data_IF_401511256687
#
_entry.id   IF_401511256687
#
_cell.length_a   1.000
_cell.length_b   1.000
_cell.length_c   1.000
_cell.angle_alpha   90.00
_cell.angle_beta   90.00
_cell.angle_gamma   90.00
#
_symmetry.space_group_name_H-M   'P 1'
#
loop_
_entity.id
_entity.type
_entity.pdbx_description
1 polymer ?
#
# COMPACT_ATOMS: atom_id res chain seq x y z
N UNK A 1 2.12 -69.07 24.11
CA UNK A 1 3.02 -68.23 23.75
C UNK A 1 2.59 -67.85 22.31
N UNK A 2 2.55 -66.17 22.27
CA UNK A 2 2.14 -65.62 20.92
C UNK A 2 3.00 -64.13 21.04
N UNK A 3 3.92 -64.35 19.97
CA UNK A 3 4.94 -63.07 20.30
C UNK A 3 4.82 -62.27 19.17
N UNK A 4 4.01 -61.50 18.82
CA UNK A 4 4.07 -60.13 18.52
C UNK A 4 4.95 -59.19 17.29
N UNK A 5 5.58 -59.07 16.38
CA UNK A 5 6.35 -58.66 16.02
C UNK A 5 6.52 -57.17 16.26
N UNK A 6 7.25 -56.64 16.29
CA UNK A 6 7.63 -55.38 17.05
C UNK A 6 8.50 -54.49 15.65
N UNK A 7 7.28 -53.50 15.87
CA UNK A 7 7.47 -52.15 14.66
C UNK A 7 8.36 -51.32 14.76
N UNK A 8 9.60 -51.55 13.66
CA UNK A 8 10.65 -50.22 14.02
C UNK A 8 10.24 -49.43 13.68
N UNK A 9 10.76 -47.73 14.16
CA UNK A 9 10.27 -46.49 14.25
C UNK A 9 10.56 -45.78 13.01
N UNK A 10 10.01 -45.68 12.17
CA UNK A 10 10.40 -44.56 11.09
C UNK A 10 11.04 -43.82 10.78
N UNK A 11 12.14 -44.05 10.29
CA UNK A 11 13.62 -43.18 9.61
C UNK A 11 12.49 -42.05 9.29
N UNK A 12 13.10 -40.86 9.71
CA UNK A 12 12.54 -39.42 9.06
C UNK A 12 12.81 -39.16 7.82
N UNK A 13 12.25 -39.52 6.69
CA UNK A 13 12.22 -38.67 5.17
C UNK A 13 13.15 -38.02 4.63
N UNK A 14 14.00 -38.05 4.64
CA UNK A 14 14.75 -37.25 4.58
C UNK A 14 14.57 -36.49 3.40
N UNK A 15 14.56 -34.98 3.88
CA UNK A 15 14.27 -33.61 3.33
C UNK A 15 15.42 -33.73 2.41
N UNK A 16 14.96 -34.39 1.08
CA UNK A 16 15.93 -33.60 0.11
C UNK A 16 15.51 -32.54 -0.13
N UNK A 17 16.65 -31.51 0.16
CA UNK A 17 16.78 -29.73 -0.27
C UNK A 17 15.84 -29.44 -1.26
N UNK A 18 14.56 -28.96 -0.50
CA UNK A 18 13.33 -28.33 -0.89
C UNK A 18 14.13 -27.14 -0.98
N UNK A 19 14.60 -26.56 -2.48
CA UNK A 19 14.64 -25.20 -2.91
C UNK A 19 14.38 -24.51 -2.63
N UNK A 20 14.77 -23.59 -1.58
CA UNK A 20 14.67 -22.59 -0.52
C UNK A 20 12.88 -21.37 -1.67
N UNK A 21 11.69 -21.78 -1.83
CA UNK A 21 10.80 -21.01 -2.56
C UNK A 21 11.40 -19.28 -2.32
N UNK A 22 11.89 -18.28 -3.48
CA UNK A 22 12.56 -16.94 -3.12
C UNK A 22 10.65 -16.32 -3.42
N UNK A 23 10.24 -15.46 -2.38
CA UNK A 23 8.86 -14.55 -2.62
C UNK A 23 9.67 -13.53 -3.86
N UNK A 24 8.75 -13.19 -4.60
CA UNK A 24 9.04 -11.75 -5.32
C UNK A 24 7.89 -10.90 -5.05
N UNK A 25 6.46 -11.50 -4.68
CA UNK A 25 5.83 -10.37 -4.32
C UNK A 25 4.54 -10.40 -3.45
N UNK A 26 4.36 -9.86 -3.13
CA UNK A 26 3.17 -10.12 -1.45
C UNK A 26 1.98 -8.87 -2.17
N UNK A 27 0.96 -9.34 -1.41
CA UNK A 27 -0.67 -8.55 -1.60
C UNK A 27 -1.35 -8.80 -0.38
N UNK A 28 -1.80 -7.79 -0.02
CA UNK A 28 -2.73 -7.39 1.28
C UNK A 28 -4.25 -7.43 0.89
N UNK A 29 -4.81 -7.91 1.28
CA UNK A 29 -6.47 -7.79 1.10
C UNK A 29 -6.79 -6.08 1.41
N UNK A 30 -7.90 -5.55 1.25
CA UNK A 30 -8.43 -4.52 1.64
C UNK A 30 -8.53 -4.43 2.73
N UNK A 31 -9.41 -5.76 3.93
CA UNK A 31 -9.38 -5.84 5.07
C UNK A 31 -8.03 -5.89 6.06
N UNK A 32 -7.18 -6.16 5.81
CA UNK A 32 -5.46 -6.44 5.70
C UNK A 32 -6.12 -7.73 6.92
N UNK A 33 -6.90 -8.57 6.66
CA UNK A 33 -6.99 -10.18 6.85
C UNK A 33 -6.52 -11.19 5.89
N UNK A 34 -5.77 -11.18 4.82
CA UNK A 34 -5.61 -12.00 4.15
C UNK A 34 -4.33 -11.49 3.56
N UNK A 35 -2.94 -12.25 3.43
CA UNK A 35 -2.11 -11.48 2.46
C UNK A 35 -1.81 -13.01 1.15
N UNK A 36 -1.48 -12.68 0.44
CA UNK A 36 -1.24 -13.35 -0.79
C UNK A 36 0.51 -13.29 -0.95
N UNK A 37 1.14 -14.37 -1.60
CA UNK A 37 2.28 -14.15 -1.59
C UNK A 37 2.35 -15.46 -2.50
N UNK A 38 3.65 -14.69 -3.54
CA UNK A 38 4.10 -15.43 -5.04
C UNK A 38 5.02 -15.39 -5.26
N UNK A 39 6.19 -15.59 -5.92
CA UNK A 39 7.46 -16.42 -6.35
C UNK A 39 7.99 -16.82 -7.20
N UNK A 40 9.29 -17.38 -7.01
CA UNK A 40 9.35 -18.60 -8.07
C UNK A 40 8.63 -19.81 -8.32
N UNK A 41 8.15 -20.05 -7.31
CA UNK A 41 7.24 -21.36 -7.27
C UNK A 41 5.68 -20.73 -8.30
N UNK A 42 4.99 -21.77 -9.25
CA UNK A 42 4.12 -21.25 -9.34
C UNK A 42 2.74 -21.12 -8.89
N UNK A 43 2.91 -21.18 -8.02
CA UNK A 43 1.55 -21.01 -6.89
C UNK A 43 1.15 -20.05 -5.82
N UNK A 44 0.38 -19.09 -6.33
CA UNK A 44 -0.20 -18.33 -5.10
C UNK A 44 -0.49 -18.34 -3.48
N UNK A 45 0.12 -18.78 -2.82
CA UNK A 45 -0.07 -18.89 -0.96
C UNK A 45 -0.66 -17.68 -0.91
N UNK A 46 -2.30 -18.61 -0.03
CA UNK A 46 -3.30 -17.52 0.77
C UNK A 46 -3.00 -17.22 2.05
N UNK A 47 -2.38 -16.82 3.43
CA UNK A 47 -2.86 -16.57 4.57
C UNK A 47 -3.31 -15.79 5.24
N UNK A 48 -4.49 -16.35 5.99
CA UNK A 48 -4.91 -15.68 6.94
C UNK A 48 -3.98 -15.47 8.63
N UNK A 49 -4.04 -13.82 8.27
CA UNK A 49 -3.01 -12.71 9.26
C UNK A 49 -3.35 -13.89 10.60
N UNK A 50 -4.67 -13.31 10.67
CA UNK A 50 -4.88 -13.60 12.29
C UNK A 50 -5.12 -14.91 12.64
N UNK A 51 -5.26 -15.75 11.71
CA UNK A 51 -5.12 -17.24 12.24
C UNK A 51 -3.19 -17.77 12.00
N UNK A 52 -2.40 -16.76 11.15
CA UNK A 52 -0.85 -17.04 10.57
C UNK A 52 -1.06 -18.59 10.16
N UNK A 53 -2.37 -19.35 9.05
CA UNK A 53 -2.05 -20.02 8.57
C UNK A 53 -2.42 -19.91 7.16
N UNK A 54 -1.87 -20.47 6.48
CA UNK A 54 -1.20 -20.76 4.86
C UNK A 54 -3.77 -21.22 4.57
N UNK A 55 -4.65 -20.78 4.24
CA UNK A 55 -5.44 -21.01 4.05
C UNK A 55 -5.65 -21.60 2.79
N UNK A 56 -5.53 -21.27 1.38
CA UNK A 56 -5.31 -22.04 0.06
C UNK A 56 -4.13 -21.76 -0.05
N UNK A 57 -3.41 -22.45 -1.66
CA UNK A 57 -3.43 -22.80 -2.71
C UNK A 57 -3.37 -22.32 -3.61
N UNK A 58 -3.55 -21.52 -4.46
CA UNK A 58 -3.72 -20.75 -6.22
C UNK A 58 -3.05 -21.68 -7.18
N UNK A 59 -2.93 -22.60 -7.67
CA UNK A 59 -2.49 -23.29 -9.13
C UNK A 59 -3.00 -23.01 -10.10
N UNK A 60 -2.60 -23.13 -10.54
CA UNK A 60 -2.64 -23.18 -12.35
C UNK A 60 -1.64 -22.19 -13.22
N UNK A 61 -0.75 -21.03 -12.90
CA UNK A 61 0.58 -20.90 -13.19
C UNK A 61 1.70 -21.96 -13.80
N UNK A 62 2.23 -21.98 -14.83
CA UNK A 62 3.25 -22.92 -15.28
C UNK A 62 4.79 -22.47 -15.08
N UNK A 63 4.90 -21.19 -14.93
CA UNK A 63 5.95 -20.12 -14.31
C UNK A 63 5.91 -19.56 -12.99
N UNK A 64 6.92 -18.98 -13.04
CA UNK A 64 7.30 -18.32 -11.17
C UNK A 64 6.00 -17.24 -11.98
N UNK A 65 5.50 -16.88 -10.36
CA UNK A 65 4.64 -15.46 -10.47
C UNK A 65 5.23 -14.15 -9.98
N UNK A 66 5.46 -13.36 -10.49
CA UNK A 66 6.29 -12.53 -10.88
C UNK A 66 5.03 -11.38 -9.72
N UNK A 67 4.27 -10.79 -10.26
CA UNK A 67 2.73 -9.91 -9.34
C UNK A 67 1.52 -10.89 -8.68
N UNK A 68 1.27 -10.23 -8.18
CA UNK A 68 0.05 -10.95 -7.38
C UNK A 68 -0.88 -9.45 -6.64
N UNK A 69 -2.34 -9.37 -7.15
CA UNK A 69 -2.69 -8.34 -5.95
C UNK A 69 -4.38 -8.46 -6.57
N UNK A 70 -4.77 -8.12 -4.52
CA UNK A 70 -6.27 -8.18 -5.06
C UNK A 70 -7.48 -6.83 -5.30
N UNK A 71 -8.48 -7.61 -5.72
CA UNK A 71 -9.46 -6.67 -6.46
C UNK A 71 -9.97 -5.92 -5.34
N UNK A 72 -10.17 -4.55 -5.93
CA UNK A 72 -10.79 -3.13 -5.56
C UNK A 72 -12.26 -3.99 -4.45
N UNK A 73 -12.58 -4.90 -4.60
CA UNK A 73 -13.30 -5.48 -3.46
C UNK A 73 -13.55 -6.73 -2.47
N UNK A 74 -11.81 -7.09 -2.91
CA UNK A 74 -11.45 -8.57 -1.97
C UNK A 74 -12.23 -9.72 -2.52
N UNK A 75 -13.07 -9.90 -4.28
CA UNK A 75 -13.79 -10.97 -4.39
C UNK A 75 -13.00 -11.34 -5.41
N UNK A 76 -11.62 -11.29 -5.90
CA UNK A 76 -10.60 -11.86 -6.44
C UNK A 76 -9.38 -11.33 -6.25
N UNK A 77 -8.32 -12.58 -6.43
CA UNK A 77 -7.00 -12.23 -6.48
C UNK A 77 -6.19 -12.53 -8.13
N UNK A 78 -5.81 -11.09 -8.50
CA UNK A 78 -4.89 -11.75 -9.55
C UNK A 78 -3.40 -11.56 -9.87
N UNK A 79 -3.13 -12.50 -10.43
CA UNK A 79 -1.93 -12.87 -10.47
C UNK A 79 -1.05 -13.52 -11.60
N UNK A 80 0.31 -12.79 -11.93
CA UNK A 80 0.78 -12.93 -13.17
C UNK A 80 2.18 -13.54 -13.40
N UNK A 81 2.52 -14.03 -14.54
CA UNK A 81 3.49 -14.82 -14.45
C UNK A 81 4.64 -14.40 -15.72
N UNK A 82 5.65 -15.12 -15.60
CA UNK A 82 6.53 -14.65 -16.33
C UNK A 82 6.30 -15.35 -18.15
N UNK A 83 5.22 -16.11 -18.35
CA UNK A 83 4.73 -16.44 -19.45
C UNK A 83 3.72 -15.06 -20.29
N UNK A 84 3.17 -14.57 -19.13
CA UNK A 84 2.52 -13.62 -19.70
C UNK A 84 1.06 -13.48 -19.19
N UNK A 85 0.61 -14.83 -18.71
CA UNK A 85 -0.58 -15.39 -18.31
C UNK A 85 -0.85 -14.62 -16.95
N UNK A 86 -1.87 -14.10 -16.83
CA UNK A 86 -2.79 -13.36 -15.71
C UNK A 86 -3.94 -14.53 -15.41
N UNK A 87 -3.92 -15.08 -14.30
CA UNK A 87 -4.87 -15.44 -13.43
C UNK A 87 -5.85 -15.29 -13.09
N UNK A 88 -6.88 -14.57 -13.02
CA UNK A 88 -8.44 -14.18 -11.89
C UNK A 88 -8.51 -15.88 -11.20
N UNK A 89 -8.30 -15.40 -9.63
CA UNK A 89 -9.09 -16.33 -8.56
C UNK A 89 -10.37 -15.88 -8.21
N UNK A 90 -11.11 -16.32 -7.33
CA UNK A 90 -12.15 -15.97 -6.80
C UNK A 90 -11.78 -15.90 -5.27
N UNK A 91 -11.46 -15.20 -4.11
CA UNK A 91 -10.77 -15.01 -3.40
C UNK A 91 -11.50 -16.15 -2.29
N UNK A 92 -12.95 -16.51 -2.28
CA UNK A 92 -13.88 -17.15 -1.64
C UNK A 92 -13.65 -18.34 -1.73
N UNK A 93 -13.61 -18.97 -2.97
CA UNK A 93 -13.40 -20.07 -3.47
C UNK A 93 -12.11 -20.93 -3.69
N UNK A 94 -11.17 -20.41 -4.05
CA UNK A 94 -9.59 -20.11 -4.34
C UNK A 94 -9.95 -20.82 -5.94
N UNK A 95 -10.91 -20.72 -6.49
CA UNK A 95 -11.17 -21.38 -7.86
C UNK A 95 -10.82 -20.32 -8.53
N UNK A 96 -10.07 -20.53 -10.08
CA UNK A 96 -9.36 -20.14 -11.57
C UNK A 96 -10.92 -19.70 -12.11
N UNK A 97 -11.08 -18.48 -11.74
CA UNK A 97 -12.00 -18.31 -12.68
C UNK A 97 -12.16 -17.68 -13.95
N UNK A 98 -10.87 -17.42 -14.38
CA UNK A 98 -10.72 -16.35 -15.32
C UNK A 98 -9.23 -16.68 -15.86
N UNK A 99 -8.65 -16.46 -17.23
CA UNK A 99 -7.45 -16.50 -17.58
C UNK A 99 -7.28 -15.05 -18.94
N UNK A 100 -6.44 -13.98 -18.75
CA UNK A 100 -6.63 -13.33 -19.46
C UNK A 100 -4.38 -13.22 -19.86
N UNK A 101 -4.75 -13.21 -20.71
CA UNK A 101 -3.10 -13.45 -21.93
C UNK A 101 -3.30 -11.71 -22.34
N UNK A 102 -2.13 -10.91 -22.44
CA UNK A 102 -1.43 -9.47 -23.25
C UNK A 102 -0.93 -9.73 -24.68
N UNK A 103 -1.63 -9.21 -25.15
CA UNK A 103 -0.58 -9.75 -26.53
C UNK A 103 -0.37 -8.04 -26.81
N UNK A 104 1.21 -8.70 -27.18
CA UNK A 104 1.91 -9.38 -27.82
C UNK A 104 2.20 -10.23 -26.24
N UNK A 105 2.78 -11.71 -26.26
CA UNK A 105 2.54 -12.71 -25.17
C UNK A 105 4.56 -11.99 -24.31
N UNK A 106 4.19 -11.12 -23.11
CA UNK A 106 5.46 -11.27 -22.68
C UNK A 106 5.22 -11.12 -20.63
N UNK A 107 6.75 -11.50 -20.41
CA UNK A 107 6.07 -11.57 -18.97
C UNK A 107 5.93 -10.57 -18.14
N UNK A 108 4.86 -10.58 -17.31
CA UNK A 108 4.24 -9.38 -16.59
C UNK A 108 5.24 -9.04 -15.46
N UNK A 109 5.79 -8.03 -14.85
CA UNK A 109 6.26 -7.66 -14.19
C UNK A 109 5.06 -7.17 -12.76
N UNK A 110 4.59 -6.11 -13.25
CA UNK A 110 3.85 -5.34 -12.08
C UNK A 110 2.04 -5.64 -12.55
N UNK A 111 1.55 -5.96 -11.71
CA UNK A 111 0.09 -6.15 -12.00
C UNK A 111 -0.83 -4.69 -10.41
N UNK A 112 -1.97 -4.57 -11.23
CA UNK A 112 -2.12 -3.59 -10.23
C UNK A 112 -4.04 -3.18 -10.48
N UNK A 113 -4.92 -3.41 -9.49
CA UNK A 113 -5.81 -2.83 -9.76
C UNK A 113 -6.59 -1.30 -9.22
N UNK A 114 -6.92 -0.83 -9.89
CA UNK A 114 -7.36 0.55 -9.89
C UNK A 114 -8.25 0.96 -8.21
N UNK A 115 -7.33 1.56 -7.66
CA UNK A 115 -7.72 2.17 -6.30
C UNK A 115 -8.72 3.04 -6.31
N UNK A 116 -9.23 3.68 -7.13
CA UNK A 116 -10.01 4.80 -8.03
C UNK A 116 -11.70 4.38 -7.81
N UNK A 117 -12.89 4.86 -6.50
CA UNK A 117 -14.16 4.19 -6.16
C UNK A 117 -14.64 3.95 -7.71
N UNK A 118 -14.65 4.46 -8.52
CA UNK A 118 -15.42 3.94 -10.16
C UNK A 118 -14.76 3.74 -11.32
N UNK A 119 -13.61 3.25 -10.76
CA UNK A 119 -13.16 2.21 -11.92
C UNK A 119 -12.24 0.99 -11.25
N UNK A 120 -13.00 0.33 -9.99
CA UNK A 120 -12.30 -0.41 -9.31
C UNK A 120 -11.95 -2.27 -10.34
N UNK A 121 -13.34 -2.12 -10.97
CA UNK A 121 -13.25 -3.09 -12.04
C UNK A 121 -11.56 -2.78 -12.80
N UNK A 122 -10.90 -2.14 -13.03
CA UNK A 122 -9.78 -2.19 -14.00
C UNK A 122 -8.64 -2.45 -12.96
N UNK A 123 -8.11 -3.55 -14.05
CA UNK A 123 -6.40 -4.23 -14.00
C UNK A 123 -5.88 -3.93 -14.80
N UNK A 124 -4.58 -3.07 -14.32
CA UNK A 124 -3.38 -2.74 -15.14
C UNK A 124 -2.09 -4.13 -15.04
N UNK A 125 -1.32 -4.47 -16.23
CA UNK A 125 -0.32 -5.27 -15.84
C UNK A 125 0.86 -4.34 -16.96
N UNK A 126 2.48 -4.52 -16.55
CA UNK A 126 3.24 -3.99 -17.07
C UNK A 126 4.17 -4.89 -17.29
N UNK A 127 4.69 -5.04 -18.27
CA UNK A 127 5.43 -6.09 -19.38
C UNK A 127 6.75 -5.88 -19.62
N UNK A 128 7.64 -7.45 -19.40
CA UNK A 128 9.20 -7.13 -19.88
C UNK A 128 9.38 -6.80 -21.15
N UNK A 129 8.63 -6.73 -22.12
CA UNK A 129 8.64 -5.74 -23.41
C UNK A 129 8.12 -4.27 -23.37
N UNK A 130 8.21 -3.90 -22.51
CA UNK A 130 7.82 -2.19 -21.74
C UNK A 130 6.52 -1.87 -21.71
N UNK A 131 5.53 -2.73 -22.66
CA UNK A 131 4.52 -2.37 -22.67
C UNK A 131 3.28 -2.41 -21.65
N UNK A 132 2.24 -1.82 -21.61
CA UNK A 132 1.30 -1.50 -20.32
C UNK A 132 -0.63 -1.84 -20.92
N UNK A 133 -0.43 -2.60 -19.91
CA UNK A 133 -2.39 -3.42 -20.75
C UNK A 133 -3.01 -2.84 -19.95
N UNK A 134 -4.41 -2.61 -19.89
CA UNK A 134 -5.33 -2.56 -19.10
C UNK A 134 -6.75 -3.14 -19.24
N UNK A 135 -7.12 -4.08 -18.59
CA UNK A 135 -8.17 -4.78 -18.78
C UNK A 135 -9.57 -4.70 -17.76
N UNK A 136 -11.45 -4.21 -18.11
CA UNK A 136 -11.87 -4.81 -17.23
C UNK A 136 -12.09 -6.43 -16.88
N UNK A 137 -11.36 -6.30 -15.81
CA UNK A 137 -11.44 -7.75 -15.14
C UNK A 137 -13.08 -8.20 -14.68
N UNK A 138 -13.93 -7.58 -14.98
CA UNK A 138 -15.50 -8.21 -14.58
C UNK A 138 -16.07 -8.79 -16.18
N UNK A 139 -15.50 -8.21 -17.16
CA UNK A 139 -15.85 -8.45 -18.77
C UNK A 139 -14.92 -9.28 -19.42
N UNK A 140 -13.67 -9.07 -18.88
CA UNK A 140 -12.28 -9.81 -19.02
C UNK A 140 -12.03 -8.87 -20.87
N UNK A 141 -12.52 -7.97 -20.67
CA UNK A 141 -12.01 -7.31 -22.14
C UNK A 141 -10.96 -6.02 -22.10
N UNK A 142 -9.82 -6.40 -23.03
CA UNK A 142 -8.89 -4.94 -22.78
C UNK A 142 -9.84 -3.70 -22.97
N UNK A 143 -9.30 -2.71 -22.15
CA UNK A 143 -9.49 -1.46 -22.38
C UNK A 143 -8.70 -0.58 -22.91
N UNK A 144 -7.23 -0.73 -22.55
CA UNK A 144 -6.26 0.24 -23.03
C UNK A 144 -5.28 -0.48 -23.56
N UNK A 145 -4.53 -0.20 -24.26
CA UNK A 145 -3.48 -0.82 -24.44
C UNK A 145 -2.61 0.04 -25.07
N UNK A 146 -1.08 -0.01 -24.49
CA UNK A 146 0.10 0.74 -24.22
C UNK A 146 1.02 -0.18 -25.01
N UNK A 147 1.86 -0.10 -26.46
CA UNK A 147 2.79 -0.94 -26.49
C UNK A 147 4.14 -0.62 -26.77
N UNK A 148 4.46 1.04 -26.84
CA UNK A 148 5.76 1.18 -27.25
C UNK A 148 6.07 2.48 -26.01
N UNK A 149 5.27 2.24 -24.35
CA UNK A 149 5.55 3.23 -23.54
C UNK A 149 6.83 3.63 -23.51
N UNK A 150 7.91 2.13 -22.59
CA UNK A 150 8.89 1.90 -22.25
C UNK A 150 10.11 1.63 -23.20
N UNK A 151 10.84 1.86 -23.88
CA UNK A 151 11.67 1.25 -24.32
C UNK A 151 12.34 0.22 -23.65
N UNK A 152 12.21 -0.23 -22.75
CA UNK A 152 13.15 -1.17 -21.64
C UNK A 152 11.70 -1.66 -20.67
N UNK A 153 12.09 -2.72 -19.74
CA UNK A 153 10.88 -3.42 -19.43
C UNK A 153 10.37 -2.59 -18.36
N UNK A 154 8.84 -2.53 -18.14
CA UNK A 154 7.71 -2.02 -17.43
C UNK A 154 7.63 -2.63 -15.82
N UNK A 155 8.47 -1.85 -15.31
CA UNK A 155 8.56 -2.62 -13.55
C UNK A 155 7.33 -2.41 -12.59
N UNK A 156 6.84 -1.17 -12.56
CA UNK A 156 6.00 -0.79 -11.96
C UNK A 156 4.87 -0.12 -12.43
N UNK A 157 3.49 0.13 -11.63
CA UNK A 157 2.47 0.58 -11.82
C UNK A 157 1.38 1.53 -10.55
N UNK A 158 1.13 2.47 -10.86
CA UNK A 158 0.09 3.00 -10.03
C UNK A 158 -1.08 3.48 -10.63
N UNK A 159 -1.91 3.14 -10.15
CA UNK A 159 -3.12 4.16 -10.74
C UNK A 159 -3.07 5.39 -9.81
N UNK A 160 -4.24 6.30 -10.50
CA UNK A 160 -4.47 7.48 -9.57
C UNK A 160 -5.40 7.42 -8.36
N UNK A 161 -5.20 7.55 -7.16
CA UNK A 161 -6.61 7.72 -6.29
C UNK A 161 -7.71 8.46 -6.43
N UNK A 162 -7.35 9.83 -7.05
CA UNK A 162 -7.87 11.05 -7.35
C UNK A 162 -8.55 10.74 -8.80
N UNK A 163 -8.10 10.31 -9.86
CA UNK A 163 -8.29 10.54 -11.48
C UNK A 163 -8.67 9.20 -11.74
N UNK A 164 -9.93 8.68 -12.31
CA UNK A 164 -10.14 7.79 -12.69
C UNK A 164 -9.58 6.44 -13.94
N UNK A 165 -9.03 7.16 -14.56
CA UNK A 165 -8.30 7.21 -15.55
C UNK A 165 -7.01 7.06 -16.24
N UNK A 166 -6.72 7.78 -14.74
CA UNK A 166 -4.68 8.19 -14.90
C UNK A 166 -3.97 6.74 -13.87
N UNK A 167 -3.20 6.42 -15.20
CA UNK A 167 -2.58 5.28 -14.31
C UNK A 167 -0.86 5.98 -15.22
N UNK A 168 0.14 5.70 -13.95
CA UNK A 168 1.51 5.79 -13.87
C UNK A 168 2.31 4.97 -13.67
N UNK A 169 3.04 4.63 -15.33
CA UNK A 169 4.30 3.28 -15.41
C UNK A 169 5.30 3.81 -14.95
N UNK A 170 6.62 2.94 -14.57
CA UNK A 170 8.00 3.03 -14.56
C UNK A 170 8.71 1.99 -15.32
N UNK A 171 9.77 2.65 -15.91
CA UNK A 171 10.60 1.55 -16.73
C UNK A 171 11.89 1.21 -16.35
N UNK A 172 12.59 0.47 -17.02
CA UNK A 172 14.46 0.49 -16.56
C UNK A 172 14.89 1.53 -17.95
N UNK A 173 14.45 2.12 -18.69
CA UNK A 173 14.36 3.15 -19.67
C UNK A 173 14.77 4.95 -19.03
N UNK A 174 14.34 4.76 -17.56
CA UNK A 174 14.85 6.13 -16.91
C UNK A 174 13.12 6.62 -16.94
N UNK A 175 12.14 6.16 -17.70
CA UNK A 175 11.18 7.10 -17.64
C UNK A 175 10.10 6.47 -17.08
N UNK A 176 9.06 7.71 -16.54
CA UNK A 176 8.02 7.36 -15.83
C UNK A 176 6.90 7.81 -16.70
N UNK A 177 5.92 7.36 -17.34
CA UNK A 177 4.74 7.64 -17.74
C UNK A 177 3.03 8.15 -17.35
N UNK A 178 2.57 8.94 -17.61
CA UNK A 178 1.52 9.03 -17.58
C UNK A 178 0.46 8.70 -18.39
N UNK A 179 -0.36 7.50 -18.20
CA UNK A 179 -1.12 7.20 -19.02
C UNK A 179 -2.90 7.42 -18.86
N UNK A 180 -3.47 8.03 -19.94
CA UNK A 180 -5.17 8.09 -19.63
C UNK A 180 -5.70 6.81 -20.19
N UNK A 181 -6.83 5.75 -19.66
CA UNK A 181 -7.00 4.49 -19.81
C UNK A 181 -8.38 5.44 -20.66
N UNK A 182 -9.16 6.12 -20.75
CA UNK A 182 -9.83 6.52 -21.58
C UNK A 182 -9.61 7.05 -22.99
N UNK A 183 -8.68 7.87 -22.85
CA UNK A 183 -8.03 8.38 -24.50
C UNK A 183 -6.83 7.47 -25.22
N UNK A 184 -6.68 6.24 -24.13
CA UNK A 184 -5.26 5.24 -24.56
C UNK A 184 -4.37 6.08 -25.44
N UNK A 185 -3.90 7.30 -24.61
CA UNK A 185 -2.79 7.67 -24.88
C UNK A 185 -1.95 8.20 -23.51
N UNK A 186 -0.07 8.07 -23.81
CA UNK A 186 0.16 8.75 -22.81
C UNK A 186 0.79 10.42 -22.85
N UNK A 187 0.14 10.66 -21.98
CA UNK A 187 0.17 11.74 -21.53
C UNK A 187 1.06 12.84 -21.42
N UNK A 188 2.03 12.43 -20.45
CA UNK A 188 3.18 12.89 -20.30
C UNK A 188 3.99 11.92 -19.83
N UNK A 189 5.98 12.34 -20.04
CA UNK A 189 6.94 11.67 -20.04
C UNK A 189 7.85 12.65 -19.04
N UNK A 190 8.38 11.63 -18.04
CA UNK A 190 9.48 12.49 -16.70
C UNK A 190 10.81 11.28 -17.22
N UNK A 191 11.76 12.31 -17.22
CA UNK A 191 12.93 11.37 -17.02
C UNK A 191 13.94 11.48 -15.81
N UNK A 192 14.20 10.55 -15.66
CA UNK A 192 14.69 10.56 -14.17
C UNK A 192 16.42 9.68 -14.37
N UNK A 193 17.18 10.41 -13.46
CA UNK A 193 18.58 10.33 -13.63
C UNK A 193 18.88 8.29 -13.35
N UNK A 194 18.46 8.01 -13.00
CA UNK A 194 18.66 6.29 -13.23
C UNK A 194 17.49 5.31 -13.56
N UNK A 195 16.73 4.18 -13.98
CA UNK A 195 16.47 3.17 -13.95
C UNK A 195 15.06 3.24 -12.83
N UNK A 196 14.43 3.19 -12.91
CA UNK A 196 12.67 3.26 -12.21
C UNK A 196 12.73 2.05 -11.90
N UNK A 197 12.11 1.48 -10.47
CA UNK A 197 12.27 0.23 -10.02
C UNK A 197 11.38 0.27 -9.19
N UNK A 198 10.47 1.45 -8.61
CA UNK A 198 8.91 1.27 -7.96
C UNK A 198 8.50 2.74 -8.13
N UNK A 199 7.42 2.39 -8.09
CA UNK A 199 6.30 3.65 -8.60
C UNK A 199 5.27 3.57 -7.21
N UNK A 200 4.69 4.43 -6.39
CA UNK A 200 3.68 4.70 -5.96
C UNK A 200 3.04 6.23 -5.73
N UNK A 201 1.60 6.04 -6.13
CA UNK A 201 0.77 7.76 -6.28
C UNK A 201 0.68 7.82 -4.15
N UNK A 202 0.55 8.29 -3.97
CA UNK A 202 0.08 8.76 -2.35
C UNK A 202 -1.34 8.98 -2.45
N UNK A 203 -2.35 8.61 -1.64
CA UNK A 203 -3.80 9.21 -1.16
C UNK A 203 -4.47 10.47 -1.29
N UNK A 204 -3.64 11.69 -1.41
CA UNK A 204 -4.27 12.56 -2.06
C UNK A 204 -4.11 12.64 -3.43
N UNK A 205 -3.66 11.88 -4.61
CA UNK A 205 -3.62 11.87 -5.92
C UNK A 205 -2.88 12.67 -6.93
N UNK A 206 -2.15 13.60 -6.01
CA UNK A 206 -1.23 15.01 -6.30
C UNK A 206 0.31 13.99 -6.42
N UNK A 207 0.79 13.49 -5.29
CA UNK A 207 2.40 12.85 -4.92
C UNK A 207 2.54 11.60 -5.39
N UNK A 208 3.71 11.57 -5.98
CA UNK A 208 4.06 10.44 -6.75
C UNK A 208 5.90 10.24 -6.06
N UNK A 209 5.71 8.94 -5.52
CA UNK A 209 7.13 8.81 -5.50
C UNK A 209 7.49 7.57 -6.27
N UNK A 210 9.01 8.03 -6.72
CA UNK A 210 9.54 6.83 -7.76
C UNK A 210 10.87 6.69 -7.01
N UNK A 211 10.89 5.46 -6.73
CA UNK A 211 12.20 4.19 -6.49
C UNK A 211 12.79 4.55 -7.67
N UNK A 212 14.28 4.25 -7.68
CA UNK A 212 15.68 4.12 -8.71
C UNK A 212 16.33 3.15 -8.30
N UNK A 213 17.32 2.74 -9.35
CA UNK A 213 18.00 1.48 -9.32
C UNK A 213 19.15 1.79 -7.98
N UNK A 214 19.84 3.34 -8.24
CA UNK A 214 20.86 4.33 -7.20
C UNK A 214 20.08 3.98 -5.61
N UNK A 215 19.26 3.66 -5.19
CA UNK A 215 18.62 3.57 -4.02
C UNK A 215 18.29 4.73 -3.33
N UNK A 216 17.85 6.08 -4.43
CA UNK A 216 17.10 7.36 -3.85
C UNK A 216 15.43 6.96 -4.16
N UNK A 217 14.92 7.72 -3.55
CA UNK A 217 13.48 7.69 -3.74
C UNK A 217 13.20 9.30 -4.23
N UNK A 218 12.60 9.68 -5.84
CA UNK A 218 12.45 11.42 -5.69
C UNK A 218 10.91 11.17 -6.08
N UNK A 219 10.97 12.54 -5.13
CA UNK A 219 9.18 12.63 -4.91
C UNK A 219 8.83 13.96 -6.03
N UNK A 220 7.70 13.85 -6.63
CA UNK A 220 7.13 14.64 -7.48
C UNK A 220 5.70 14.75 -7.13
N UNK A 221 5.31 16.28 -7.17
CA UNK A 221 3.54 16.59 -7.32
C UNK A 221 3.45 16.66 -8.95
N UNK A 222 2.13 16.07 -8.98
CA UNK A 222 1.65 15.45 -10.45
C UNK A 222 1.46 16.83 -11.35
N UNK A 223 0.88 18.09 -10.55
CA UNK A 223 0.44 19.12 -11.00
C UNK A 223 1.60 19.95 -11.84
N UNK A 224 2.56 19.93 -11.27
CA UNK A 224 3.60 20.50 -11.78
C UNK A 224 4.91 19.60 -12.46
N UNK A 225 4.30 18.46 -13.23
CA UNK A 225 4.79 17.40 -13.63
C UNK A 225 4.77 18.21 -15.12
N UNK A 226 4.52 19.61 -15.59
CA UNK A 226 4.67 19.82 -17.48
C UNK A 226 5.83 19.83 -17.89
N UNK A 227 6.70 19.99 -17.25
CA UNK A 227 8.35 19.41 -18.09
C UNK A 227 8.53 18.08 -18.05
N UNK A 228 9.00 18.00 -18.95
CA UNK A 228 9.99 16.73 -19.33
C UNK A 228 11.46 16.60 -18.19
N UNK A 229 11.77 17.58 -17.85
CA UNK A 229 12.80 17.87 -16.76
C UNK A 229 12.03 18.32 -15.78
N UNK A 230 11.07 17.59 -14.93
CA UNK A 230 10.91 18.65 -13.11
C UNK A 230 11.17 17.98 -12.31
N UNK A 231 12.35 19.01 -11.99
CA UNK A 231 12.66 18.65 -10.57
C UNK A 231 11.60 18.47 -9.62
N UNK A 232 12.69 17.03 -8.52
CA UNK A 232 11.62 16.44 -7.42
C UNK A 232 11.61 17.43 -6.39
N UNK A 233 10.49 17.31 -6.00
CA UNK A 233 10.32 18.46 -4.86
C UNK A 233 10.99 17.78 -3.32
N UNK A 234 11.49 16.34 -3.50
CA UNK A 234 12.20 16.23 -2.53
C UNK A 234 13.26 14.75 -3.12
N UNK A 235 14.47 14.81 -2.15
CA UNK A 235 14.95 13.28 -2.67
C UNK A 235 15.76 12.68 -1.40
N UNK A 236 14.87 11.28 -1.39
CA UNK A 236 15.24 10.66 0.21
C UNK A 236 15.84 9.73 -0.44
N UNK A 237 16.59 8.86 0.67
CA UNK A 237 17.99 8.01 0.16
C UNK A 237 18.17 6.80 1.46
N UNK A 238 18.03 5.53 1.04
CA UNK A 238 18.13 4.60 1.90
C UNK A 238 19.54 4.78 1.86
N UNK A 239 19.80 3.99 3.26
CA UNK A 239 21.00 3.80 4.14
C UNK A 239 22.36 2.82 3.08
N UNK A 240 21.76 2.39 2.00
CA UNK A 240 22.57 1.65 1.01
C UNK A 240 22.37 2.06 -0.67
N UNK A 241 23.31 1.99 -1.32
CA UNK A 241 23.12 2.51 -2.66
C UNK A 241 22.57 0.62 -3.28
N UNK A 242 21.56 0.25 -3.09
CA UNK A 242 21.13 -0.58 -3.30
C UNK A 242 19.37 -0.12 -4.30
N UNK A 243 18.86 -1.18 -5.03
CA UNK A 243 17.86 -0.82 -5.85
C UNK A 243 16.52 -0.62 -5.02
N UNK A 244 15.48 0.34 -4.96
CA UNK A 244 14.26 0.60 -3.98
C UNK A 244 13.58 -0.57 -5.23
N UNK A 245 12.92 -1.52 -4.51
CA UNK A 245 12.77 -3.19 -5.01
C UNK A 245 10.63 -2.36 -4.56
N UNK A 246 10.77 -1.78 -3.47
CA UNK A 246 8.91 -1.65 -3.63
C UNK A 246 8.55 -0.30 -2.72
N UNK A 247 8.10 0.60 -2.89
CA UNK A 247 7.26 1.79 -2.45
C UNK A 247 5.62 1.80 -2.57
N UNK A 248 5.11 1.70 -0.71
CA UNK A 248 3.99 2.13 -0.53
C UNK A 248 3.73 3.42 0.46
N UNK A 249 2.77 4.34 -0.08
CA UNK A 249 2.39 5.13 0.91
C UNK A 249 1.13 5.09 2.31
N UNK A 250 1.98 5.28 2.99
CA UNK A 250 0.95 4.95 4.26
C UNK A 250 -0.05 5.67 4.62
N UNK A 251 -1.44 5.39 4.29
CA UNK A 251 -2.48 6.30 4.35
C UNK A 251 -2.58 6.90 6.18
N UNK A 252 -2.25 7.55 6.76
CA UNK A 252 -2.39 8.38 7.61
C UNK A 252 -3.87 8.52 7.83
N UNK A 253 -5.05 7.91 8.19
CA UNK A 253 -5.99 8.65 9.15
C UNK A 253 -5.22 9.54 9.71
N UNK A 254 -5.42 10.97 9.53
CA UNK A 254 -5.41 11.75 10.66
C UNK A 254 -6.54 11.42 11.70
N UNK A 255 -5.18 11.38 12.92
CA UNK A 255 -5.60 10.98 14.51
C UNK A 255 -6.49 12.32 14.46
N UNK A 256 -7.79 12.48 14.21
CA UNK A 256 -8.56 13.77 14.94
C UNK A 256 -8.15 13.84 16.22
N UNK A 257 -7.29 15.19 16.29
CA UNK A 257 -7.35 15.42 17.67
C UNK A 257 -8.61 15.37 18.40
N UNK A 258 -8.66 14.27 19.30
CA UNK A 258 -9.93 14.55 20.01
C UNK A 258 -10.31 16.11 20.51
N UNK A 259 -11.33 16.34 20.30
CA UNK A 259 -11.84 17.44 20.64
C UNK A 259 -12.11 17.44 21.77
N UNK A 260 -10.90 18.31 22.71
CA UNK A 260 -11.30 18.49 24.33
C UNK A 260 -12.73 19.31 24.60
N UNK A 261 -13.49 18.06 24.26
CA UNK A 261 -14.99 18.63 24.90
C UNK A 261 -14.84 19.36 26.07
N UNK A 262 -14.91 20.73 26.26
CA UNK A 262 -14.96 20.88 27.26
C UNK A 262 -15.95 20.59 28.91
N UNK A 263 -15.46 19.70 29.88
CA UNK A 263 -15.90 19.49 30.65
C UNK A 263 -17.31 20.44 30.86
N UNK A 264 -18.69 20.18 30.62
CA UNK A 264 -20.00 20.28 30.99
C UNK A 264 -19.90 20.75 32.22
N UNK A 265 -20.37 21.76 32.59
CA UNK A 265 -20.63 22.05 34.64
C UNK A 265 -22.05 21.19 34.52
N UNK A 266 -21.98 20.26 34.74
CA UNK A 266 -23.16 19.71 35.58
C UNK A 266 -23.73 20.23 36.77
N UNK A 267 -24.54 21.76 36.42
CA UNK A 267 -24.86 22.05 37.53
C UNK A 267 -26.12 20.87 38.34
N UNK A 268 -25.66 20.98 39.61
CA UNK A 268 -26.57 19.94 40.42
C UNK A 268 -27.82 20.44 40.71
N UNK A 269 -28.89 20.05 39.92
CA UNK A 269 -30.28 20.14 40.17
C UNK A 269 -30.52 19.59 41.82
N UNK A 270 -29.92 20.23 42.67
CA UNK A 270 -30.96 19.60 44.09
C UNK A 270 -33.00 19.76 44.21
N UNK A 271 -33.26 18.88 44.52
CA UNK A 271 -34.82 18.86 44.53
C UNK A 271 -34.57 19.65 45.73
N UNK A 272 -36.07 20.56 44.97
CA UNK A 272 -36.40 21.51 46.39
C UNK A 272 -38.13 22.16 45.88
N UNK A 273 -39.13 21.87 46.74
CA UNK A 273 -40.34 22.48 46.66
C UNK A 273 -40.06 21.83 48.11
N UNK A 274 -40.94 23.13 48.78
CA UNK A 274 -42.13 24.00 48.49
C UNK A 274 -42.22 25.51 49.23
N UNK A 275 -43.26 26.21 48.84
CA UNK A 275 -43.90 27.23 49.34
C UNK A 275 -43.53 28.86 49.39
N UNK A 276 -43.88 29.53 48.72
CA UNK A 276 -45.15 30.99 48.97
C UNK A 276 -44.48 32.04 50.08
N UNK A 277 -43.98 33.58 49.39
CA UNK A 277 -44.74 34.36 50.01
C UNK A 277 -43.28 35.42 50.03
N UNK A 278 -43.31 36.81 49.39
CA UNK A 278 -43.56 38.46 49.69
C UNK A 278 -42.21 38.78 49.67
N UNK A 279 -41.86 39.51 48.78
CA UNK A 279 -41.58 41.28 48.50
C UNK A 279 -39.81 41.29 48.61
N UNK A 280 -39.54 41.92 47.51
CA UNK A 280 -38.82 43.19 47.52
C UNK A 280 -37.41 43.51 47.50
N UNK A 281 -36.77 44.47 46.78
CA UNK A 281 -35.52 44.82 46.32
C UNK A 281 -34.35 43.94 46.93
N UNK A 282 -33.29 44.29 45.91
CA UNK A 282 -31.79 44.23 45.75
C UNK A 282 -31.10 44.74 46.84
N UNK A 283 -29.71 45.07 46.37
CA UNK A 283 -28.53 45.29 45.17
C UNK A 283 -27.62 44.45 45.86
N UNK A 284 -26.74 43.84 44.66
CA UNK A 284 -25.08 44.52 44.79
C UNK A 284 -23.95 42.86 44.66
N UNK A 285 -23.08 43.22 43.85
CA UNK A 285 -21.73 42.70 43.90
C UNK A 285 -20.59 42.91 44.82
N UNK A 286 -19.88 41.98 45.13
CA UNK A 286 -18.51 42.05 44.63
C UNK A 286 -17.32 41.19 44.57
N UNK A 287 -15.81 40.94 44.37
CA UNK A 287 -15.67 40.95 42.90
C UNK A 287 -14.62 39.47 42.71
N UNK A 288 -14.20 39.42 41.31
CA UNK A 288 -12.76 39.20 40.76
C UNK A 288 -11.79 38.28 41.60
N UNK A 289 -11.31 36.95 41.25
CA UNK A 289 -9.93 36.63 41.09
C UNK A 289 -9.72 36.57 39.96
N UNK A 290 -8.05 36.87 39.15
CA UNK A 290 -7.71 37.32 38.20
C UNK A 290 -7.07 35.99 37.64
N UNK A 291 -7.36 34.99 36.96
CA UNK A 291 -6.56 34.04 36.35
C UNK A 291 -4.98 34.69 35.63
N UNK A 292 -3.83 34.33 35.75
CA UNK A 292 -2.62 33.93 35.26
C UNK A 292 -2.47 33.75 34.02
N UNK A 293 -2.52 34.92 32.97
CA UNK A 293 -1.91 34.14 31.58
C UNK A 293 -0.75 33.76 31.59
N UNK A 294 0.04 32.75 30.98
CA UNK A 294 1.59 32.25 30.84
C UNK A 294 2.00 33.37 29.77
N UNK A 295 3.18 33.69 30.40
CA UNK A 295 4.16 34.40 29.33
C UNK A 295 4.52 33.93 27.85
N UNK A 296 5.31 34.86 26.85
CA UNK A 296 5.25 34.37 26.18
C UNK A 296 6.33 33.55 25.41
N UNK A 297 7.56 33.55 26.97
CA UNK A 297 8.58 32.57 27.34
C UNK A 297 8.32 31.49 27.54
N UNK A 298 7.32 31.29 28.21
CA UNK A 298 6.62 29.97 28.93
C UNK A 298 6.10 29.36 27.19
N UNK A 299 5.19 30.04 26.96
CA UNK A 299 5.20 29.10 25.12
C UNK A 299 6.02 28.61 24.81
N UNK A 300 7.02 29.67 24.60
CA UNK A 300 7.84 29.11 23.83
C UNK A 300 8.71 27.83 24.19
N UNK A 301 9.17 27.53 25.64
CA UNK A 301 9.15 26.81 26.05
C UNK A 301 8.92 25.21 25.45
N UNK A 302 7.39 25.40 26.03
CA UNK A 302 6.53 24.47 25.97
C UNK A 302 6.49 24.10 24.72
N UNK A 303 6.68 24.90 23.50
CA UNK A 303 6.88 24.51 22.29
C UNK A 303 8.18 23.91 21.83
N UNK A 304 8.86 24.56 22.58
CA UNK A 304 10.42 23.19 22.22
C UNK A 304 10.53 22.19 22.39
N UNK A 305 9.69 21.78 23.62
CA UNK A 305 9.60 20.68 24.56
C UNK A 305 8.79 19.90 23.71
N UNK A 306 8.15 20.02 23.36
CA UNK A 306 6.84 19.43 21.88
C UNK A 306 7.36 19.37 20.98
N UNK A 307 8.58 19.66 20.19
CA UNK A 307 9.19 19.62 19.30
C UNK A 307 10.03 18.64 19.20
N UNK A 308 10.92 18.93 20.98
CA UNK A 308 12.02 17.34 20.95
C UNK A 308 11.24 16.39 21.29
N UNK A 309 10.34 16.31 21.92
CA UNK A 309 9.71 14.84 21.86
C UNK A 309 8.97 14.65 20.24
N UNK A 310 8.44 14.93 19.58
CA UNK A 310 8.45 14.44 18.65
C UNK A 310 9.43 14.28 17.51
N UNK A 311 10.97 14.58 17.54
CA UNK A 311 12.20 14.52 17.31
C UNK A 311 12.73 13.29 17.94
N UNK A 312 12.28 13.01 18.76
CA UNK A 312 11.99 11.47 19.95
C UNK A 312 11.58 10.32 19.75
N UNK A 313 10.33 10.65 19.01
CA UNK A 313 9.50 9.88 18.44
C UNK A 313 9.89 9.33 16.78
N UNK A 314 10.26 10.20 16.28
CA UNK A 314 10.53 9.98 14.85
C UNK A 314 12.00 9.22 15.22
N UNK A 315 12.64 8.85 16.07
CA UNK A 315 13.62 8.56 16.58
C UNK A 315 13.55 6.86 16.69
N UNK A 316 12.27 6.84 17.52
CA UNK A 316 12.04 5.65 18.44
C UNK A 316 11.03 4.53 17.27
N UNK A 317 10.75 4.82 15.85
CA UNK A 317 10.28 4.16 15.28
C UNK A 317 11.48 3.25 14.30
N UNK A 318 12.60 3.67 14.18
CA UNK A 318 13.27 2.68 13.94
C UNK A 318 13.83 1.66 14.20
N UNK A 319 13.03 0.79 14.77
CA UNK A 319 13.28 -0.95 15.07
C UNK A 319 11.70 -1.53 14.40
N UNK A 320 12.11 -2.21 13.13
CA UNK A 320 12.04 -3.64 13.22
C UNK A 320 12.21 -3.92 11.35
N UNK A 321 13.31 -4.06 11.53
CA UNK A 321 14.11 -4.64 10.19
C UNK A 321 13.87 -6.06 10.77
N UNK A 322 13.52 -7.12 9.89
CA UNK A 322 13.90 -8.33 10.07
C UNK A 322 15.29 -9.23 9.97
N UNK A 323 15.65 -9.41 11.00
CA UNK A 323 16.78 -10.13 11.17
C UNK A 323 16.58 -11.30 12.30
N UNK A 324 16.36 -12.53 12.15
CA UNK A 324 16.10 -13.89 12.81
C UNK A 324 17.47 -14.00 12.86
N UNK A 325 18.13 -13.92 13.62
CA UNK A 325 19.18 -15.21 14.23
C UNK A 325 18.80 -15.76 15.82
N UNK A 326 18.39 -16.27 15.80
CA UNK A 326 17.83 -17.36 16.80
C UNK A 326 19.22 -17.97 17.56
N UNK A 327 19.33 -18.00 18.70
CA UNK A 327 20.34 -18.15 20.03
C UNK A 327 20.24 -19.77 20.06
N UNK A 328 22.17 -20.28 19.89
CA UNK A 328 22.22 -20.97 20.75
C UNK A 328 23.75 -20.88 21.17
#
# INVERSE_FOLDING_TARGET
>A
MGRLPELAPDEPERAGSAMAESISCIAFSKGSRYLATAGSGSTVKVWDLKRKVMVKSLSGHTERVNAVTYSGGDSHIASAGTSGQILLHAQLSGTCVGEIIAEPASGVNALQYSTHALSRHLLAAASDNGSVHVWDSTVRSLRAQFLDVHTARATSLAFSPSAATTLVSGGLDKRVQWLDVATCSAVHTLLVEAPVTSVAIKGDGVTLACGISSGKILVYDLRQVGSSTARPLSVLRGQAAKPVTALHWQAHSSIQPLSLVPPTVEQSHERGTPMRNTAADGPRTPPGSTAHMPSVDEMKEELRRKLEERKMETFAFRHHGSACLSPL
#
